data_IF_816808994552
#
_entry.id   IF_816808994552
#
_cell.length_a   1.000
_cell.length_b   1.000
_cell.length_c   1.000
_cell.angle_alpha   90.00
_cell.angle_beta   90.00
_cell.angle_gamma   90.00
#
_symmetry.space_group_name_H-M   'P 1'
#
loop_
_entity.id
_entity.type
_entity.pdbx_description
1 polymer ?
#
# COMPACT_ATOMS: atom_id res chain seq x y z
N UNK A 1 -28.56 16.20 -20.88
CA UNK A 1 -27.43 15.87 -21.72
C UNK A 1 -25.77 16.45 -21.16
N UNK A 2 -25.53 15.17 -20.58
CA UNK A 2 -24.49 15.48 -19.53
C UNK A 2 -23.41 13.96 -19.26
N UNK A 3 -23.94 12.73 -20.67
CA UNK A 3 -23.69 11.98 -20.78
C UNK A 3 -22.20 11.16 -21.37
N UNK A 4 -21.38 11.79 -21.76
CA UNK A 4 -20.43 11.98 -22.50
C UNK A 4 -19.66 12.57 -22.41
N UNK A 5 -19.30 13.30 -21.12
CA UNK A 5 -18.27 13.92 -20.99
C UNK A 5 -16.56 13.24 -20.50
N UNK A 6 -15.56 13.44 -21.18
CA UNK A 6 -14.65 12.63 -21.31
C UNK A 6 -13.93 12.80 -19.92
N UNK A 7 -13.14 11.95 -19.19
CA UNK A 7 -12.22 12.02 -17.45
C UNK A 7 -11.25 12.10 -18.16
N UNK A 8 -10.08 12.70 -17.67
CA UNK A 8 -8.94 13.01 -17.34
C UNK A 8 -8.26 12.14 -16.79
N UNK A 9 -7.40 10.97 -17.05
CA UNK A 9 -6.41 9.99 -16.64
C UNK A 9 -4.77 10.21 -16.71
N UNK A 10 -4.41 10.40 -15.94
CA UNK A 10 -2.41 10.30 -16.00
C UNK A 10 -2.18 9.12 -15.80
N UNK A 11 -1.52 8.84 -17.05
CA UNK A 11 -0.20 7.55 -16.81
C UNK A 11 1.25 8.13 -16.60
N UNK A 12 1.28 7.47 -15.61
CA UNK A 12 3.13 7.53 -14.50
C UNK A 12 3.43 6.15 -15.43
N UNK A 13 4.85 6.34 -15.49
CA UNK A 13 5.95 4.91 -15.56
C UNK A 13 6.62 5.19 -14.88
N UNK A 14 7.28 4.65 -13.84
CA UNK A 14 8.12 4.15 -13.36
C UNK A 14 9.52 3.07 -13.75
N UNK A 15 10.47 3.48 -14.41
CA UNK A 15 11.42 2.15 -14.18
C UNK A 15 12.59 2.28 -14.48
N UNK A 16 12.88 2.16 -13.37
CA UNK A 16 14.86 2.34 -12.91
C UNK A 16 15.30 0.98 -13.79
N UNK A 17 16.18 1.90 -14.17
CA UNK A 17 17.65 1.43 -15.22
C UNK A 17 17.14 1.77 -16.46
N UNK A 18 16.16 2.13 -16.46
CA UNK A 18 15.74 2.61 -18.32
C UNK A 18 16.00 4.25 -18.13
N UNK A 19 15.83 4.79 -19.61
CA UNK A 19 16.02 6.08 -19.68
C UNK A 19 14.06 6.15 -20.55
N UNK A 20 13.41 7.07 -20.43
CA UNK A 20 12.20 7.16 -21.20
C UNK A 20 12.84 8.38 -22.45
N UNK A 21 12.73 7.86 -23.68
CA UNK A 21 13.25 8.53 -25.04
C UNK A 21 12.78 9.87 -25.28
N UNK A 22 11.67 10.70 -24.90
CA UNK A 22 10.89 12.10 -24.74
C UNK A 22 11.26 12.30 -23.85
N UNK A 23 11.55 11.71 -22.60
CA UNK A 23 12.05 12.33 -21.44
C UNK A 23 10.62 12.90 -20.58
N UNK A 24 9.32 11.73 -20.99
CA UNK A 24 8.11 12.58 -20.37
C UNK A 24 7.72 10.82 -19.83
N UNK A 25 7.58 10.72 -18.50
CA UNK A 25 7.48 9.95 -17.71
C UNK A 25 5.86 9.82 -17.02
N UNK A 26 4.67 10.86 -17.61
CA UNK A 26 4.13 10.77 -17.27
C UNK A 26 3.15 11.57 -18.75
N UNK A 27 2.12 10.90 -18.93
CA UNK A 27 1.12 11.59 -20.07
C UNK A 27 -0.27 10.87 -20.19
N UNK A 28 -1.11 12.06 -20.12
CA UNK A 28 -2.54 12.06 -20.03
C UNK A 28 -3.24 11.60 -21.08
N UNK A 29 -4.24 10.71 -21.31
CA UNK A 29 -4.87 10.02 -21.76
C UNK A 29 -6.49 10.32 -21.51
N UNK A 30 -7.13 10.68 -22.05
CA UNK A 30 -8.86 11.02 -22.76
C UNK A 30 -9.94 9.33 -22.22
N UNK A 31 -10.33 9.28 -21.04
CA UNK A 31 -11.04 8.15 -20.92
C UNK A 31 -12.93 8.10 -21.28
N UNK A 32 -13.41 7.65 -21.84
CA UNK A 32 -14.77 7.90 -22.09
C UNK A 32 -15.66 6.53 -21.75
N UNK A 33 -16.87 6.88 -21.15
CA UNK A 33 -17.19 5.90 -20.78
C UNK A 33 -17.99 4.68 -21.28
N UNK A 34 -17.72 4.72 -22.81
CA UNK A 34 -18.29 3.94 -23.95
C UNK A 34 -17.61 3.71 -24.93
N UNK A 35 -16.44 4.16 -25.17
CA UNK A 35 -15.24 3.47 -25.96
C UNK A 35 -13.88 3.41 -25.17
N UNK A 36 -12.84 2.81 -25.93
CA UNK A 36 -11.58 2.53 -25.15
C UNK A 36 -11.05 3.96 -25.26
N UNK A 37 -9.95 4.36 -24.30
CA UNK A 37 -9.13 5.70 -24.34
C UNK A 37 -8.13 5.16 -25.73
N UNK A 38 -7.36 6.09 -26.16
CA UNK A 38 -6.36 6.36 -27.26
C UNK A 38 -5.09 6.24 -26.59
N UNK A 39 -4.13 4.54 -26.52
CA UNK A 39 -2.92 4.42 -25.59
C UNK A 39 -2.14 5.86 -25.57
N UNK A 40 -1.30 5.68 -23.95
CA UNK A 40 -0.23 5.94 -23.27
C UNK A 40 0.31 4.73 -23.49
N UNK A 41 1.59 5.55 -24.84
CA UNK A 41 3.10 5.19 -25.20
C UNK A 41 4.09 5.87 -24.97
N UNK A 42 4.87 4.76 -23.56
CA UNK A 42 6.42 5.21 -23.43
C UNK A 42 7.41 4.27 -23.88
N UNK A 43 8.62 5.30 -24.41
CA UNK A 43 9.42 4.18 -25.78
C UNK A 43 10.94 3.95 -24.07
N UNK A 44 10.91 3.27 -23.52
CA UNK A 44 11.95 3.11 -22.50
C UNK A 44 13.28 2.51 -23.25
N UNK A 45 14.30 3.01 -23.09
CA UNK A 45 15.79 2.55 -23.44
C UNK A 45 16.38 2.04 -22.37
N UNK A 46 16.81 0.69 -22.23
CA UNK A 46 17.38 0.10 -21.41
C UNK A 46 19.29 1.17 -21.23
N UNK A 47 19.13 0.98 -19.71
CA UNK A 47 21.00 1.26 -19.38
C UNK A 47 22.02 0.04 -19.91
N UNK A 48 22.91 0.30 -19.37
CA UNK A 48 23.88 -0.88 -19.72
C UNK A 48 23.80 -1.98 -18.88
N UNK A 49 23.34 -1.82 -17.52
CA UNK A 49 22.62 -3.06 -16.66
C UNK A 49 22.54 -4.03 -17.09
N UNK A 50 22.99 -5.47 -17.02
CA UNK A 50 22.17 -6.72 -17.02
C UNK A 50 21.17 -6.93 -16.18
N UNK A 51 20.35 -7.66 -16.13
CA UNK A 51 19.27 -7.95 -14.97
C UNK A 51 17.78 -7.45 -15.09
N UNK A 52 16.94 -8.57 -14.50
CA UNK A 52 15.59 -8.00 -14.34
C UNK A 52 15.31 -6.45 -13.38
N UNK A 53 14.39 -6.18 -14.04
CA UNK A 53 14.31 -4.43 -13.89
C UNK A 53 12.88 -4.63 -13.92
N UNK A 54 12.32 -3.90 -12.46
CA UNK A 54 10.74 -3.93 -12.72
C UNK A 54 10.25 -2.66 -13.42
N UNK A 55 8.73 -2.52 -13.71
CA UNK A 55 8.29 -1.76 -14.72
C UNK A 55 6.64 -1.17 -13.99
N UNK A 56 6.06 -0.29 -13.57
CA UNK A 56 5.14 0.10 -12.95
C UNK A 56 4.85 1.05 -13.58
N UNK A 57 3.46 0.52 -14.55
CA UNK A 57 2.70 1.93 -14.41
C UNK A 57 1.06 2.43 -13.85
N UNK A 58 1.27 3.59 -13.46
CA UNK A 58 0.40 4.19 -12.35
C UNK A 58 -1.28 5.27 -13.18
N UNK A 59 -1.91 4.15 -12.93
CA UNK A 59 -2.97 5.57 -13.35
C UNK A 59 -3.72 6.20 -12.18
N UNK A 60 -3.58 7.50 -12.26
CA UNK A 60 -4.41 8.49 -11.50
C UNK A 60 -5.57 9.48 -11.86
N UNK A 61 -6.32 9.66 -11.52
CA UNK A 61 -7.48 10.45 -11.72
C UNK A 61 -7.34 11.49 -10.39
N UNK A 62 -7.55 12.67 -11.19
CA UNK A 62 -7.71 14.07 -10.03
C UNK A 62 -6.25 13.90 -8.71
N UNK A 63 -5.59 13.87 -9.07
CA UNK A 63 -4.07 13.26 -8.04
C UNK A 63 -4.47 11.72 -7.22
N UNK A 64 -5.34 11.52 -7.33
CA UNK A 64 -5.66 10.14 -6.76
C UNK A 64 -4.69 8.64 -7.62
N UNK A 65 -4.32 7.87 -6.94
CA UNK A 65 -4.20 6.69 -7.51
C UNK A 65 -5.69 5.91 -8.10
N UNK A 66 -5.77 5.11 -8.99
CA UNK A 66 -6.78 4.38 -9.43
C UNK A 66 -6.74 3.28 -9.55
N UNK A 67 -5.06 3.04 -10.30
CA UNK A 67 -4.85 1.79 -10.44
C UNK A 67 -3.25 1.56 -10.66
N UNK A 68 -2.71 0.52 -10.28
CA UNK A 68 -1.61 0.31 -10.90
C UNK A 68 -1.51 -1.27 -11.88
N UNK A 69 -0.24 -1.08 -12.59
CA UNK A 69 -0.15 -2.67 -13.32
C UNK A 69 1.93 -2.48 -13.12
N UNK A 70 1.74 -3.57 -13.13
CA UNK A 70 3.75 -4.42 -12.64
C UNK A 70 4.07 -5.09 -14.40
N UNK A 71 5.45 -4.96 -14.86
CA UNK A 71 5.69 -6.17 -16.08
C UNK A 71 7.17 -6.10 -15.34
N UNK A 72 7.60 -6.81 -15.78
CA UNK A 72 9.63 -7.10 -15.29
C UNK A 72 9.88 -7.28 -17.25
N UNK A 73 10.92 -6.46 -17.23
CA UNK A 73 11.60 -6.27 -18.53
C UNK A 73 13.03 -7.06 -18.10
N UNK A 74 13.67 -7.90 -18.71
CA UNK A 74 14.87 -8.66 -18.84
C UNK A 74 15.73 -7.97 -19.86
N UNK A 75 16.96 -7.24 -19.14
CA UNK A 75 17.93 -6.78 -19.93
C UNK A 75 19.21 -7.84 -20.38
N UNK A 76 19.27 -8.19 -21.55
CA UNK A 76 20.52 -8.94 -21.35
C UNK A 76 21.67 -8.44 -22.52
N UNK A 77 22.37 -8.47 -23.04
CA UNK A 77 23.57 -8.24 -23.89
C UNK A 77 23.44 -8.85 -24.82
N UNK A 78 23.21 -8.37 -26.08
CA UNK A 78 22.90 -9.30 -27.58
C UNK A 78 24.42 -9.30 -27.89
N UNK A 79 24.83 -10.21 -27.70
CA UNK A 79 25.77 -11.13 -28.18
C UNK A 79 26.26 -10.65 -29.95
N UNK A 80 27.07 -9.45 -30.15
CA UNK A 80 27.91 -8.81 -31.59
C UNK A 80 27.65 -10.21 -32.55
N UNK A 81 26.00 -9.44 -33.21
CA UNK A 81 26.13 -10.58 -34.81
C UNK A 81 27.40 -10.11 -35.83
N UNK A 82 28.32 -11.26 -35.37
CA UNK A 82 29.69 -11.20 -36.60
C UNK A 82 28.47 -10.98 -37.43
N UNK A 83 29.30 -9.65 -38.20
CA UNK A 83 29.18 -9.26 -39.66
C UNK A 83 30.29 -10.09 -40.40
N UNK A 84 29.52 -10.62 -41.37
CA UNK A 84 29.29 -11.75 -42.27
C UNK A 84 27.93 -12.48 -43.15
N UNK A 85 28.14 -11.75 -44.65
CA UNK A 85 26.90 -11.35 -45.56
C UNK A 85 26.60 -12.62 -45.87
N UNK A 86 25.04 -13.21 -46.27
CA UNK A 86 25.28 -13.23 -47.44
C UNK A 86 23.11 -13.07 -47.60
N UNK A 87 23.20 -12.03 -48.50
CA UNK A 87 21.23 -11.85 -49.24
C UNK A 87 20.87 -13.04 -50.17
N UNK A 88 19.81 -13.56 -50.16
CA UNK A 88 19.11 -14.34 -50.86
C UNK A 88 17.94 -14.08 -50.25
N UNK A 89 16.56 -13.33 -50.91
CA UNK A 89 15.60 -13.57 -51.59
C UNK A 89 14.69 -14.62 -51.95
N UNK A 90 13.83 -13.73 -50.92
CA UNK A 90 11.85 -14.42 -51.02
C UNK A 90 11.64 -15.72 -51.99
N UNK A 91 10.91 -16.22 -50.81
CA UNK A 91 9.19 -16.64 -51.77
C UNK A 91 8.93 -17.48 -50.08
N UNK A 92 7.70 -17.34 -49.85
CA UNK A 92 6.24 -17.80 -48.77
C UNK A 92 6.10 -19.27 -49.14
N UNK A 93 4.94 -20.05 -48.64
CA UNK A 93 5.19 -20.82 -47.31
C UNK A 93 4.42 -22.34 -48.15
N UNK A 94 5.28 -23.29 -47.33
CA UNK A 94 4.86 -25.24 -47.13
C UNK A 94 4.69 -25.16 -45.81
N UNK A 95 3.17 -25.05 -45.14
CA UNK A 95 2.42 -26.40 -44.42
C UNK A 95 3.22 -27.61 -44.29
N UNK A 96 2.76 -27.92 -42.93
CA UNK A 96 2.65 -28.90 -42.13
C UNK A 96 3.81 -29.66 -41.77
N UNK A 97 3.69 -30.92 -40.22
CA UNK A 97 2.68 -30.98 -39.39
C UNK A 97 3.58 -31.02 -38.20
N UNK A 98 2.84 -30.76 -37.03
CA UNK A 98 2.81 -30.69 -35.17
C UNK A 98 3.56 -32.10 -35.42
N UNK A 99 4.68 -32.27 -34.20
CA UNK A 99 4.84 -32.93 -33.22
C UNK A 99 4.35 -33.10 -31.59
N UNK A 100 3.55 -33.26 -31.43
CA UNK A 100 3.20 -33.54 -29.84
C UNK A 100 4.15 -33.64 -29.02
N UNK A 101 4.45 -32.88 -28.23
CA UNK A 101 5.02 -33.46 -26.44
C UNK A 101 4.36 -33.33 -25.46
N UNK A 102 3.74 -34.08 -24.96
CA UNK A 102 2.65 -34.10 -23.56
C UNK A 102 3.59 -33.41 -22.47
N UNK A 103 3.64 -32.62 -21.44
CA UNK A 103 4.26 -32.34 -20.37
C UNK A 103 3.40 -33.21 -19.38
N UNK A 104 4.23 -33.74 -18.48
CA UNK A 104 3.83 -35.02 -17.04
C UNK A 104 2.69 -34.27 -16.29
N UNK A 105 2.07 -34.85 -15.63
CA UNK A 105 0.88 -34.22 -14.78
C UNK A 105 1.52 -33.37 -13.39
N UNK A 106 2.68 -33.22 -12.89
CA UNK A 106 3.49 -32.34 -11.80
C UNK A 106 3.99 -31.03 -11.92
N UNK A 107 4.10 -30.45 -13.03
CA UNK A 107 4.02 -28.74 -12.99
C UNK A 107 2.86 -28.00 -13.69
N UNK A 108 1.94 -29.05 -13.46
CA UNK A 108 0.34 -28.04 -14.00
C UNK A 108 0.02 -27.07 -12.78
N UNK A 109 0.70 -26.70 -11.90
CA UNK A 109 -0.01 -25.82 -10.57
C UNK A 109 0.56 -24.37 -10.18
N UNK A 110 1.55 -24.20 -10.62
CA UNK A 110 2.43 -22.75 -10.32
C UNK A 110 2.38 -21.75 -11.60
N UNK A 111 2.18 -22.62 -13.10
CA UNK A 111 1.63 -21.30 -14.39
C UNK A 111 0.04 -21.14 -14.46
N UNK A 112 -0.40 -20.42 -13.49
CA UNK A 112 -1.83 -19.99 -13.94
C UNK A 112 -2.25 -18.70 -12.96
N UNK A 113 -1.21 -17.58 -13.26
CA UNK A 113 -1.92 -16.34 -13.23
C UNK A 113 -1.86 -15.99 -14.78
N UNK A 114 -2.45 -16.35 -15.51
CA UNK A 114 -3.03 -16.12 -17.03
C UNK A 114 -3.52 -14.92 -16.56
N UNK A 115 -3.85 -13.69 -17.03
CA UNK A 115 -4.33 -12.38 -16.84
C UNK A 115 -5.53 -12.35 -16.58
N UNK A 116 -6.27 -11.96 -15.71
CA UNK A 116 -7.29 -12.20 -15.39
C UNK A 116 -8.41 -11.25 -16.15
N UNK A 117 -9.38 -11.39 -16.46
CA UNK A 117 -10.32 -10.25 -17.35
C UNK A 117 -9.78 -9.33 -17.16
N UNK A 118 -9.99 -8.09 -18.17
CA UNK A 118 -9.46 -6.33 -17.62
C UNK A 118 -10.13 -6.20 -16.50
N UNK A 119 -9.69 -6.10 -15.36
CA UNK A 119 -10.40 -5.01 -13.78
C UNK A 119 -10.77 -3.94 -14.61
N UNK A 120 -12.12 -3.97 -14.27
CA UNK A 120 -12.96 -2.59 -14.71
C UNK A 120 -12.40 -1.38 -13.80
N UNK A 121 -11.49 -0.58 -14.36
CA UNK A 121 -11.51 0.89 -13.44
C UNK A 121 -12.64 1.80 -13.63
N UNK A 122 -13.00 1.61 -12.19
CA UNK A 122 -13.89 2.57 -12.05
C UNK A 122 -13.91 4.33 -12.11
N UNK A 123 -14.17 5.00 -12.52
CA UNK A 123 -14.06 6.70 -12.27
C UNK A 123 -14.92 6.98 -11.86
N UNK A 124 -14.78 7.14 -10.48
CA UNK A 124 -15.90 8.68 -9.99
C UNK A 124 -16.09 10.14 -10.68
N UNK A 125 -17.15 10.19 -10.96
CA UNK A 125 -16.67 11.99 -11.83
C UNK A 125 -16.94 13.17 -10.24
N UNK A 126 -17.08 12.76 -9.53
CA UNK A 126 -16.86 13.47 -7.73
C UNK A 126 -16.46 13.06 -6.85
N UNK A 127 -15.01 12.00 -6.96
CA UNK A 127 -14.06 11.45 -5.75
C UNK A 127 -14.19 12.70 -4.53
N UNK A 128 -13.65 12.28 -3.39
CA UNK A 128 -13.47 12.98 -2.50
C UNK A 128 -12.31 13.35 -2.65
N UNK A 129 -11.44 14.66 -2.27
CA UNK A 129 -10.02 15.02 -2.11
C UNK A 129 -9.11 14.08 -2.13
N UNK A 130 -8.03 14.20 -2.58
CA UNK A 130 -6.93 13.26 -2.52
C UNK A 130 -6.30 13.47 -0.94
N UNK A 131 -5.51 12.48 -0.51
CA UNK A 131 -4.41 12.55 0.21
C UNK A 131 -3.48 13.85 0.47
N UNK A 132 -3.42 14.31 1.40
CA UNK A 132 -2.66 15.41 1.44
C UNK A 132 -0.76 14.91 0.71
N UNK A 133 -0.90 13.59 1.39
CA UNK A 133 0.79 13.16 1.47
C UNK A 133 0.25 11.61 0.86
N UNK A 134 1.28 11.50 -0.20
CA UNK A 134 0.77 9.49 -0.40
C UNK A 134 2.53 9.57 -0.38
N UNK A 135 2.79 8.47 0.38
CA UNK A 135 3.90 7.47 0.68
C UNK A 135 3.70 6.07 -0.81
N UNK A 136 4.25 5.91 -1.67
CA UNK A 136 4.49 5.14 -2.51
C UNK A 136 5.69 4.18 -2.15
N UNK A 137 5.00 2.37 -1.68
CA UNK A 137 6.28 1.79 -1.69
C UNK A 137 6.54 0.65 -2.49
N UNK A 138 7.72 0.27 -3.21
CA UNK A 138 7.52 -0.86 -3.91
C UNK A 138 8.49 -1.60 -3.76
N UNK A 139 8.29 -3.10 -3.96
CA UNK A 139 8.87 -4.11 -3.48
C UNK A 139 9.05 -5.03 -4.41
N UNK A 140 11.12 -5.17 -4.60
CA UNK A 140 11.72 -5.65 -6.03
C UNK A 140 12.45 -6.48 -4.93
N UNK A 141 11.93 -7.70 -4.96
CA UNK A 141 12.61 -8.93 -4.34
C UNK A 141 12.88 -8.22 -2.60
N UNK A 142 13.83 -8.13 -2.27
CA UNK A 142 14.64 -7.53 -0.90
C UNK A 142 14.89 -6.19 -0.81
N UNK A 143 14.22 -5.16 -1.84
CA UNK A 143 14.98 -3.50 -2.02
C UNK A 143 13.29 -3.09 -1.83
N UNK A 144 13.53 -2.62 -0.80
CA UNK A 144 12.17 -1.34 -0.84
C UNK A 144 12.49 -0.54 -1.48
N UNK A 145 11.50 0.58 -2.27
CA UNK A 145 11.70 1.94 -3.02
C UNK A 145 10.86 3.06 -2.06
N UNK A 146 10.91 4.39 -2.07
CA UNK A 146 10.12 4.93 -1.55
C UNK A 146 9.53 6.42 -2.57
N UNK A 147 9.31 6.36 -2.85
CA UNK A 147 8.08 7.92 -3.67
C UNK A 147 7.27 8.70 -2.79
N UNK A 148 7.61 9.79 -2.74
CA UNK A 148 7.14 10.98 -1.92
C UNK A 148 5.99 11.52 -2.93
N UNK A 149 4.58 11.79 -3.00
CA UNK A 149 3.44 12.27 -3.78
C UNK A 149 2.45 13.54 -3.27
N UNK A 150 2.40 14.72 -3.33
CA UNK A 150 1.65 15.25 -2.50
C UNK A 150 0.85 16.55 -3.60
N UNK A 151 -0.26 16.29 -3.70
CA UNK A 151 -1.26 17.17 -4.57
C UNK A 151 -0.98 18.87 -4.11
N UNK A 152 -0.47 18.77 -2.67
CA UNK A 152 -0.49 20.19 -2.40
C UNK A 152 0.76 20.90 -2.88
N UNK A 153 0.41 21.86 -3.75
CA UNK A 153 1.40 22.54 -3.86
C UNK A 153 2.65 23.25 -2.90
N UNK A 154 2.61 23.44 -1.76
CA UNK A 154 3.35 23.76 -0.73
C UNK A 154 4.25 22.81 0.12
N UNK A 155 4.05 21.92 -0.04
CA UNK A 155 4.44 20.38 0.35
C UNK A 155 5.74 20.20 -0.78
N UNK A 156 5.04 20.03 -2.50
CA UNK A 156 5.62 20.01 -3.21
C UNK A 156 6.47 18.65 -4.13
N UNK A 157 6.30 18.00 -3.27
CA UNK A 157 6.51 16.23 -3.61
C UNK A 157 5.89 16.10 -4.94
N UNK A 158 6.54 15.76 -5.93
CA UNK A 158 5.81 15.54 -7.13
C UNK A 158 6.30 14.27 -7.65
N UNK A 159 5.93 13.05 -7.07
CA UNK A 159 6.83 11.45 -7.46
C UNK A 159 8.40 11.92 -7.04
N UNK A 160 8.20 12.46 -5.83
CA UNK A 160 9.84 12.71 -5.85
C UNK A 160 10.46 11.41 -4.47
N UNK A 161 11.69 10.97 -5.75
CA UNK A 161 12.16 9.36 -4.93
C UNK A 161 12.95 10.47 -3.48
N UNK A 162 12.61 8.96 -2.46
CA UNK A 162 13.00 9.27 -1.37
C UNK A 162 14.02 8.01 -0.97
N UNK A 163 14.76 7.75 -1.57
CA UNK A 163 15.78 6.42 -1.76
C UNK A 163 15.10 5.20 -1.45
N UNK A 164 16.09 4.14 -1.03
CA UNK A 164 15.81 2.67 -1.25
C UNK A 164 16.30 1.83 -0.02
N UNK A 165 15.90 0.82 0.73
CA UNK A 165 16.21 0.08 1.31
C UNK A 165 16.26 -1.31 0.99
N UNK A 166 17.50 -1.86 1.35
CA UNK A 166 17.73 -3.42 1.00
C UNK A 166 17.64 -3.55 2.13
N UNK A 167 16.50 -4.76 2.58
CA UNK A 167 16.08 -6.01 3.17
C UNK A 167 17.27 -7.27 3.25
N UNK A 168 17.34 -7.12 4.68
CA UNK A 168 18.28 -8.58 5.31
C UNK A 168 17.74 -9.89 4.57
N UNK A 169 16.60 -9.88 4.47
CA UNK A 169 15.59 -11.29 4.29
C UNK A 169 14.35 -10.75 3.54
N UNK A 170 13.70 -12.05 3.30
CA UNK A 170 12.52 -11.60 3.03
C UNK A 170 11.13 -10.73 3.53
N UNK A 171 10.61 -9.44 2.97
CA UNK A 171 9.40 -9.22 3.67
C UNK A 171 8.76 -9.44 4.77
N UNK A 172 8.40 -11.07 4.15
CA UNK A 172 7.57 -11.82 5.15
C UNK A 172 8.46 -12.69 5.88
N UNK A 173 9.50 -12.80 5.65
CA UNK A 173 10.35 -13.44 6.80
C UNK A 173 10.59 -12.96 8.03
N UNK A 174 10.98 -11.31 7.76
CA UNK A 174 11.42 -10.48 8.48
C UNK A 174 9.80 -10.12 9.31
N UNK A 175 9.05 -9.97 8.68
CA UNK A 175 7.65 -9.62 9.24
C UNK A 175 6.72 -11.54 10.25
N UNK A 176 7.08 -12.26 10.10
CA UNK A 176 7.05 -13.38 10.97
C UNK A 176 7.90 -13.17 12.51
N UNK A 177 8.56 -12.81 12.31
CA UNK A 177 9.53 -12.77 13.71
C UNK A 177 8.53 -11.86 14.16
N UNK A 178 8.61 -10.41 14.39
CA UNK A 178 7.86 -9.45 14.86
C UNK A 178 6.18 -9.98 14.97
N UNK A 179 5.74 -10.24 14.32
CA UNK A 179 4.37 -10.98 14.68
C UNK A 179 4.26 -12.06 15.60
N UNK A 180 5.34 -13.09 15.80
CA UNK A 180 5.99 -14.03 16.59
C UNK A 180 5.30 -13.59 17.95
N UNK A 181 6.60 -12.33 18.01
CA UNK A 181 7.31 -11.30 19.35
C UNK A 181 6.00 -10.58 19.86
N UNK A 182 5.20 -10.00 19.17
CA UNK A 182 3.52 -9.55 19.56
C UNK A 182 2.56 -10.44 20.12
N UNK A 183 2.75 -11.38 19.57
CA UNK A 183 2.03 -12.37 19.75
C UNK A 183 2.02 -12.98 20.90
N UNK A 184 3.26 -13.15 21.66
CA UNK A 184 3.80 -13.75 22.95
C UNK A 184 3.79 -12.12 24.00
N UNK A 185 3.45 -11.24 23.82
CA UNK A 185 3.52 -10.23 24.48
C UNK A 185 2.26 -10.01 24.69
N UNK A 186 1.40 -9.84 23.74
CA UNK A 186 -0.15 -10.22 23.84
C UNK A 186 -0.64 -11.27 24.68
N UNK A 187 0.07 -12.58 25.30
CA UNK A 187 -0.48 -13.72 25.76
C UNK A 187 0.06 -13.44 27.24
N UNK A 188 1.27 -12.68 27.38
CA UNK A 188 1.68 -12.38 28.76
C UNK A 188 1.16 -10.96 29.54
N UNK A 189 1.08 -10.44 28.96
CA UNK A 189 0.06 -9.06 28.83
C UNK A 189 -1.31 -9.36 29.96
N UNK A 190 -1.55 -10.73 29.34
CA UNK A 190 -2.79 -11.20 30.34
C UNK A 190 -2.70 -11.61 31.79
N UNK A 191 -2.48 -12.05 31.89
CA UNK A 191 -1.50 -13.18 32.79
C UNK A 191 -0.82 -12.02 34.31
N UNK A 192 -0.67 -11.26 34.08
CA UNK A 192 0.30 -10.32 35.17
C UNK A 192 -0.63 -9.37 36.50
N UNK A 193 -1.12 -9.70 37.22
CA UNK A 193 -2.21 -9.15 38.08
C UNK A 193 -1.50 -7.44 39.03
N UNK A 194 -0.25 -7.36 38.25
CA UNK A 194 0.61 -5.93 38.52
C UNK A 194 -0.26 -5.03 37.15
N UNK A 195 -1.35 -4.90 37.16
CA UNK A 195 -1.80 -4.21 35.44
C UNK A 195 -1.02 -3.20 35.04
N UNK A 196 -0.21 -2.24 36.17
CA UNK A 196 -0.13 -0.86 35.68
C UNK A 196 1.33 -1.00 35.18
N UNK A 197 2.24 -1.56 35.46
CA UNK A 197 3.36 -2.18 35.35
C UNK A 197 3.82 -2.83 34.08
N UNK A 198 2.96 -4.14 34.14
CA UNK A 198 3.49 -4.68 32.72
C UNK A 198 2.63 -4.35 31.51
N UNK A 199 1.35 -3.91 31.75
CA UNK A 199 1.11 -2.91 30.50
C UNK A 199 2.06 -1.79 30.23
N UNK A 200 2.68 -0.79 31.39
CA UNK A 200 3.77 0.00 30.74
C UNK A 200 4.87 -0.96 30.00
N UNK A 201 5.46 -1.69 30.55
CA UNK A 201 6.68 -2.75 29.88
C UNK A 201 6.56 -3.27 28.37
N UNK A 202 4.71 -3.31 28.34
CA UNK A 202 4.85 -3.55 27.33
C UNK A 202 4.60 -3.07 25.84
N UNK A 203 3.59 -1.38 26.41
CA UNK A 203 4.34 -0.22 25.69
C UNK A 203 5.38 0.63 25.21
N UNK A 204 6.23 0.05 26.26
CA UNK A 204 7.66 0.58 25.89
C UNK A 204 8.12 -0.32 24.97
N UNK A 205 8.14 -1.69 25.24
CA UNK A 205 8.66 -2.84 23.97
C UNK A 205 8.06 -2.53 22.19
N UNK A 206 6.31 -2.15 22.64
CA UNK A 206 6.13 -1.74 21.23
C UNK A 206 6.37 -0.65 20.73
N UNK A 207 6.79 0.40 21.42
CA UNK A 207 7.36 2.12 21.03
C UNK A 207 8.77 1.28 20.47
N UNK A 208 10.07 0.65 21.13
CA UNK A 208 11.32 0.20 21.06
C UNK A 208 10.77 -0.66 19.21
N UNK A 209 10.00 -1.62 19.31
CA UNK A 209 9.59 -1.81 17.86
C UNK A 209 9.36 -0.97 17.05
N UNK A 210 8.47 0.10 17.04
CA UNK A 210 8.24 1.33 16.43
C UNK A 210 9.56 1.59 15.91
N UNK A 211 10.48 2.19 16.99
CA UNK A 211 11.60 2.71 16.50
C UNK A 211 12.64 1.97 15.79
N UNK A 212 12.80 0.76 15.92
CA UNK A 212 13.21 0.02 15.23
C UNK A 212 13.04 0.21 13.73
N UNK A 213 11.73 -0.50 13.40
CA UNK A 213 10.67 -0.01 12.39
C UNK A 213 11.39 1.22 11.73
N UNK A 214 11.10 1.91 12.30
CA UNK A 214 12.11 3.52 11.26
C UNK A 214 13.16 3.63 11.28
N UNK A 215 14.16 3.14 11.98
CA UNK A 215 15.34 3.05 11.55
C UNK A 215 15.99 1.68 10.29
N UNK A 216 15.08 0.80 10.48
CA UNK A 216 15.49 -0.11 9.48
C UNK A 216 14.70 0.06 8.53
N UNK A 217 13.59 0.20 8.33
CA UNK A 217 12.97 0.46 7.10
C UNK A 217 12.85 1.56 6.18
N UNK A 218 13.47 2.79 6.67
CA UNK A 218 13.49 3.94 6.12
C UNK A 218 14.56 4.55 5.76
N UNK A 219 14.64 4.68 4.55
CA UNK A 219 16.08 4.83 4.10
C UNK A 219 16.65 6.83 4.30
N UNK A 220 17.82 6.94 4.89
CA UNK A 220 18.69 8.11 5.60
C UNK A 220 17.46 9.52 4.57
N UNK A 221 17.66 9.80 3.52
CA UNK A 221 16.53 10.47 2.84
C UNK A 221 15.28 10.61 3.27
N UNK A 222 14.43 9.75 3.03
CA UNK A 222 12.91 9.63 3.91
C UNK A 222 12.99 9.64 5.67
N UNK A 223 14.01 9.19 5.93
CA UNK A 223 14.04 9.66 7.45
C UNK A 223 14.42 11.03 7.92
N UNK A 224 15.19 12.11 6.95
CA UNK A 224 14.88 13.28 7.06
C UNK A 224 13.91 14.02 6.35
N UNK A 225 13.01 13.45 5.39
CA UNK A 225 12.10 14.27 4.85
C UNK A 225 10.83 14.30 5.88
N UNK A 226 10.61 12.85 6.69
CA UNK A 226 9.80 12.50 7.78
C UNK A 226 9.68 13.90 8.63
N UNK A 227 10.61 14.30 8.93
CA UNK A 227 10.80 14.98 10.07
C UNK A 227 10.27 16.83 9.08
N UNK A 228 10.27 17.17 7.90
CA UNK A 228 9.70 18.12 7.57
C UNK A 228 8.40 18.01 7.61
N UNK A 229 7.71 16.63 6.99
CA UNK A 229 6.43 16.48 7.44
C UNK A 229 5.76 16.97 8.59
N UNK A 230 6.22 16.31 9.18
CA UNK A 230 5.95 16.56 10.55
C UNK A 230 6.00 17.58 11.64
N UNK A 231 7.19 18.75 10.39
CA UNK A 231 6.30 20.17 10.96
C UNK A 231 5.62 20.51 10.25
N UNK A 232 4.78 20.32 8.97
CA UNK A 232 3.74 20.77 8.40
C UNK A 232 2.69 20.03 8.87
N UNK A 233 2.68 18.84 9.74
CA UNK A 233 1.37 18.22 10.54
C UNK A 233 1.07 19.22 11.42
N UNK A 234 2.05 19.71 12.17
CA UNK A 234 2.10 20.50 13.72
C UNK A 234 1.33 21.73 13.24
N UNK A 235 1.75 22.38 12.21
CA UNK A 235 1.62 23.15 11.53
C UNK A 235 0.36 23.66 11.39
N UNK A 236 -0.86 22.62 10.89
CA UNK A 236 -2.14 22.35 10.68
C UNK A 236 -1.92 21.87 8.74
N UNK A 237 -0.94 22.32 7.82
CA UNK A 237 -0.76 22.26 6.86
C UNK A 237 -1.67 20.82 5.92
N UNK A 238 -1.15 19.80 6.49
CA UNK A 238 -1.01 18.03 6.15
C UNK A 238 -2.02 17.33 7.53
N UNK A 239 -2.39 16.36 7.32
CA UNK A 239 -2.85 15.33 8.12
C UNK A 239 -3.17 14.11 7.62
N UNK A 240 -3.33 13.88 6.28
CA UNK A 240 -3.68 12.71 5.64
C UNK A 240 -2.37 11.94 5.04
N UNK A 241 -2.25 10.50 5.28
CA UNK A 241 -0.98 10.14 5.34
C UNK A 241 -2.03 8.71 4.20
N UNK A 242 -1.63 8.72 2.91
CA UNK A 242 -2.06 7.74 2.41
C UNK A 242 -0.88 6.38 1.98
N UNK A 243 -1.11 5.44 1.85
CA UNK A 243 0.44 4.62 1.48
C UNK A 243 -0.03 3.60 1.03
N UNK A 244 0.61 3.44 -0.08
CA UNK A 244 0.09 2.37 -1.54
C UNK A 244 1.92 1.53 -1.29
N UNK A 245 1.71 0.00 -0.75
CA UNK A 245 2.35 -0.11 -0.65
C UNK A 245 2.44 -1.99 -1.46
N UNK A 246 3.59 -2.26 -2.63
CA UNK A 246 3.52 -3.59 -2.97
C UNK A 246 3.67 -4.44 -2.39
N UNK A 247 4.05 -4.37 -0.82
CA UNK A 247 3.57 -5.79 0.01
C UNK A 247 2.83 -5.97 0.92
N UNK A 248 2.34 -6.61 1.63
CA UNK A 248 1.17 -6.74 2.38
C UNK A 248 1.84 -6.92 4.19
N UNK A 249 3.05 -7.56 4.07
CA UNK A 249 3.52 -7.87 5.23
C UNK A 249 4.36 -6.55 6.27
N UNK A 250 4.46 -5.78 5.87
CA UNK A 250 4.85 -4.69 6.59
C UNK A 250 3.87 -3.95 7.44
N UNK A 251 4.03 -3.21 8.54
CA UNK A 251 3.02 -2.81 9.39
C UNK A 251 3.18 -1.15 9.59
N UNK A 252 3.43 -0.58 8.36
CA UNK A 252 3.61 0.48 8.00
C UNK A 252 3.01 1.68 9.45
N UNK A 253 1.71 0.89 9.99
CA UNK A 253 0.99 1.71 10.86
C UNK A 253 1.92 1.40 12.30
N UNK A 254 2.86 0.87 12.60
CA UNK A 254 3.30 0.49 13.59
C UNK A 254 4.75 1.15 13.80
N UNK A 255 5.15 2.11 12.52
CA UNK A 255 6.11 2.93 12.78
C UNK A 255 6.47 3.75 13.65
N UNK A 256 7.14 3.98 14.36
CA UNK A 256 7.08 5.25 15.10
C UNK A 256 8.95 5.84 14.84
N UNK A 257 8.71 7.01 14.64
CA UNK A 257 9.49 8.07 13.70
C UNK A 257 9.91 8.58 15.07
N UNK A 258 11.85 8.18 15.09
CA UNK A 258 12.63 8.54 16.07
C UNK A 258 13.94 9.05 15.72
N UNK A 259 14.88 9.95 15.97
CA UNK A 259 15.71 10.60 15.75
C UNK A 259 16.51 10.26 16.53
N UNK A 260 17.92 9.33 17.06
CA UNK A 260 18.95 9.04 17.32
C UNK A 260 19.78 9.60 17.89
N UNK A 261 20.28 11.03 17.18
CA UNK A 261 20.88 11.90 17.27
C UNK A 261 20.09 13.08 17.79
N UNK A 262 18.81 13.66 18.03
CA UNK A 262 18.58 14.40 18.66
C UNK A 262 17.30 14.23 19.55
N UNK A 263 17.27 12.95 19.84
CA UNK A 263 16.49 12.17 20.48
C UNK A 263 15.15 12.76 20.43
N UNK A 264 14.25 13.41 19.11
CA UNK A 264 13.44 14.06 19.11
C UNK A 264 12.11 12.57 18.38
N UNK A 265 11.22 12.45 18.94
CA UNK A 265 10.32 11.21 18.32
C UNK A 265 9.30 11.83 18.44
N UNK A 266 7.98 11.10 17.26
CA UNK A 266 7.26 11.53 16.92
C UNK A 266 6.09 9.98 17.67
N UNK A 267 4.74 10.24 17.29
CA UNK A 267 3.74 9.33 17.43
C UNK A 267 3.87 7.68 16.50
N UNK A 268 3.39 6.92 16.55
CA UNK A 268 3.23 5.53 15.53
C UNK A 268 2.67 6.45 14.71
N UNK A 269 2.61 6.07 13.28
CA UNK A 269 1.86 7.10 12.19
C UNK A 269 0.82 6.36 12.41
N UNK A 270 0.07 5.69 13.11
CA UNK A 270 -1.54 5.51 13.09
C UNK A 270 -2.16 6.00 13.69
N UNK A 271 -0.67 6.87 14.77
CA UNK A 271 -1.29 7.79 16.12
C UNK A 271 -1.15 9.45 15.91
N UNK A 272 -0.53 9.27 14.84
CA UNK A 272 0.14 10.98 14.18
C UNK A 272 -0.86 11.68 13.67
N UNK A 273 -0.92 10.14 12.61
CA UNK A 273 -1.77 10.48 10.77
C UNK A 273 -3.18 10.09 10.80
N UNK A 274 -3.75 10.58 9.94
CA UNK A 274 -5.10 9.89 9.48
C UNK A 274 -4.65 9.21 8.53
N UNK A 275 -4.29 7.95 8.62
CA UNK A 275 -3.47 6.99 7.95
C UNK A 275 -4.40 5.68 7.08
N UNK A 276 -4.51 5.81 5.66
CA UNK A 276 -4.94 4.79 5.20
C UNK A 276 -3.97 4.14 4.11
N UNK A 277 -3.85 2.27 4.58
CA UNK A 277 -3.06 1.83 3.76
C UNK A 277 -3.72 1.19 2.68
N UNK A 278 -3.30 0.72 1.47
CA UNK A 278 -3.63 0.06 0.23
C UNK A 278 -2.58 -0.79 0.10
N UNK A 279 -3.08 -2.00 -1.07
CA UNK A 279 -1.64 -3.06 -1.81
C UNK A 279 -2.27 -2.16 -3.24
N UNK A 280 -0.86 -2.65 -3.81
CA UNK A 280 -0.81 -2.30 -5.27
C UNK A 280 -1.53 -2.80 -6.11
N UNK A 281 -2.58 -2.01 -7.12
CA UNK A 281 -3.40 -3.12 -8.19
C UNK A 281 -4.66 -1.96 -8.10
N UNK A 282 -5.86 -2.28 -8.21
CA UNK A 282 -7.02 -1.87 -7.99
C UNK A 282 -6.76 -0.65 -7.16
N UNK A 283 -7.08 1.32 -7.06
CA UNK A 283 -6.76 1.98 -6.52
C UNK A 283 -8.15 1.48 -5.61
N UNK A 284 -7.88 2.48 -4.36
CA UNK A 284 -9.35 2.80 -3.34
C UNK A 284 -10.15 2.56 -3.45
N UNK A 285 -11.53 2.18 -3.31
CA UNK A 285 -12.81 2.09 -3.64
C UNK A 285 -13.51 3.37 -2.92
N UNK A 286 -14.17 4.52 -3.93
CA UNK A 286 -14.51 5.73 -3.71
C UNK A 286 -15.52 5.90 -2.77
N UNK A 287 -16.30 4.42 -2.33
CA UNK A 287 -17.54 3.96 -1.97
C UNK A 287 -17.07 3.06 -1.15
N UNK A 288 -17.36 2.67 0.07
CA UNK A 288 -17.12 1.49 0.80
C UNK A 288 -18.76 1.08 1.19
N UNK A 289 -19.43 0.07 0.70
CA UNK A 289 -21.00 0.12 1.63
C UNK A 289 -20.12 -1.18 2.33
N UNK A 290 -20.89 -0.85 3.85
CA UNK A 290 -21.14 -1.48 4.98
C UNK A 290 -22.52 -2.36 4.92
N UNK A 291 -22.55 -3.79 5.08
CA UNK A 291 -23.83 -4.04 5.45
C UNK A 291 -23.69 -4.90 6.76
N UNK A 292 -22.92 -5.15 7.15
CA UNK A 292 -22.95 -5.57 8.47
C UNK A 292 -21.41 -5.66 9.30
N UNK A 293 -21.61 -4.05 11.10
CA UNK A 293 -20.44 -3.82 11.59
C UNK A 293 -20.85 -4.55 13.16
N UNK A 294 -19.57 -5.02 13.63
CA UNK A 294 -19.25 -4.92 14.94
C UNK A 294 -18.67 -4.49 15.81
N UNK A 295 -18.96 -3.69 16.98
CA UNK A 295 -18.44 -2.90 18.13
C UNK A 295 -17.87 -3.53 19.07
N UNK A 296 -16.03 -3.83 19.26
CA UNK A 296 -15.59 -3.91 20.40
C UNK A 296 -15.97 -2.63 21.47
N UNK A 297 -16.88 -2.74 22.37
CA UNK A 297 -17.08 -1.49 23.66
C UNK A 297 -17.11 -2.41 25.24
N UNK A 298 -16.35 -2.89 25.80
CA UNK A 298 -15.97 -3.03 27.46
C UNK A 298 -17.22 -2.19 27.72
N UNK A 299 -17.24 -2.37 29.03
CA UNK A 299 -18.84 -2.03 30.04
C UNK A 299 -17.97 -0.74 30.36
N UNK A 300 -17.01 0.32 30.11
CA UNK A 300 -16.70 1.46 30.82
C UNK A 300 -17.45 2.88 31.12
N UNK A 301 -17.66 3.26 31.91
CA UNK A 301 -18.27 4.33 31.71
C UNK A 301 -17.56 5.52 31.22
N UNK A 302 -17.04 5.45 30.51
CA UNK A 302 -16.31 6.59 29.73
C UNK A 302 -17.84 7.07 28.22
N UNK A 303 -17.87 8.64 28.61
CA UNK A 303 -18.61 9.56 28.00
C UNK A 303 -18.22 9.10 26.16
N UNK A 304 -17.33 8.97 25.99
CA UNK A 304 -16.95 8.69 23.97
C UNK A 304 -17.31 7.48 23.84
N UNK A 305 -17.16 6.35 24.55
CA UNK A 305 -16.97 5.08 24.51
C UNK A 305 -18.80 4.65 24.45
N UNK A 306 -19.91 5.82 24.95
CA UNK A 306 -21.20 5.76 25.07
C UNK A 306 -21.58 6.38 23.76
N UNK A 307 -20.85 7.26 23.32
CA UNK A 307 -20.97 7.87 22.04
C UNK A 307 -21.19 7.13 20.87
N UNK A 308 -20.07 6.66 20.56
CA UNK A 308 -19.93 5.59 19.69
C UNK A 308 -20.41 4.36 19.56
N UNK A 309 -20.64 3.82 20.81
CA UNK A 309 -22.45 2.98 20.87
C UNK A 309 -23.55 3.46 20.45
N UNK A 310 -23.42 4.85 20.79
CA UNK A 310 -25.00 5.37 20.03
C UNK A 310 -25.06 5.56 19.04
N UNK A 311 -23.96 6.12 17.87
CA UNK A 311 -23.57 6.59 16.67
C UNK A 311 -23.63 4.82 16.07
N UNK A 312 -23.04 3.53 16.44
CA UNK A 312 -23.74 2.58 15.67
C UNK A 312 -24.71 1.83 15.93
N UNK A 313 -25.58 2.39 17.00
CA UNK A 313 -27.32 2.11 17.03
C UNK A 313 -28.05 2.89 15.91
N UNK A 314 -27.19 4.13 15.51
CA UNK A 314 -27.87 4.83 14.59
C UNK A 314 -27.54 3.88 13.37
N UNK A 315 -26.56 3.66 12.98
CA UNK A 315 -25.61 2.85 12.10
C UNK A 315 -26.97 1.73 11.83
N UNK A 316 -27.36 1.19 12.75
CA UNK A 316 -28.27 -0.16 12.69
C UNK A 316 -29.91 0.52 12.19
N UNK A 317 -30.46 1.39 12.45
CA UNK A 317 -31.59 2.55 11.90
C UNK A 317 -31.17 2.92 10.62
N UNK A 318 -29.93 2.71 9.67
CA UNK A 318 -29.69 3.27 8.08
C UNK A 318 -29.55 1.96 7.73
N UNK A 319 -29.92 0.56 8.18
CA UNK A 319 -30.04 -0.64 7.45
C UNK A 319 -28.71 -1.41 7.85
N UNK A 320 -27.57 -1.05 8.27
CA UNK A 320 -26.30 -2.01 8.81
C UNK A 320 -26.80 -3.26 9.78
N UNK A 321 -26.43 -4.03 9.54
CA UNK A 321 -26.60 -4.82 10.60
C UNK A 321 -25.67 -4.90 11.59
N UNK A 322 -26.08 -4.48 12.56
CA UNK A 322 -25.37 -3.96 13.41
C UNK A 322 -25.52 -5.09 15.12
N UNK A 323 -24.60 -5.72 15.30
CA UNK A 323 -24.20 -6.99 16.73
C UNK A 323 -24.41 -6.06 18.01
N UNK A 324 -25.03 -6.63 19.25
CA UNK A 324 -24.51 -6.11 20.08
C UNK A 324 -23.00 -6.01 20.43
N UNK A 325 -22.39 -4.97 21.14
CA UNK A 325 -21.18 -4.89 21.57
C UNK A 325 -20.78 -5.84 22.49
N UNK A 326 -19.69 -6.16 22.09
CA UNK A 326 -18.26 -7.26 22.20
C UNK A 326 -18.01 -6.53 22.78
N UNK A 327 -17.51 -7.26 24.22
CA UNK A 327 -17.06 -6.69 25.54
C UNK A 327 -16.26 -7.60 25.98
N UNK A 328 -15.78 -8.84 25.59
CA UNK A 328 -14.21 -10.00 25.62
C UNK A 328 -14.03 -10.31 24.74
N UNK A 329 -13.06 -10.90 25.06
CA UNK A 329 -11.86 -11.54 24.21
C UNK A 329 -12.22 -12.75 23.52
N UNK A 330 -12.77 -13.68 24.16
CA UNK A 330 -13.75 -14.73 23.03
C UNK A 330 -14.98 -14.55 22.35
N UNK A 331 -15.32 -13.08 22.46
CA UNK A 331 -16.52 -13.13 21.70
C UNK A 331 -15.76 -12.01 20.10
N UNK A 332 -14.95 -12.04 20.53
CA UNK A 332 -13.77 -11.02 19.40
C UNK A 332 -13.55 -11.82 18.78
N UNK A 333 -12.86 -12.84 18.99
CA UNK A 333 -12.55 -14.44 18.69
C UNK A 333 -13.27 -14.80 18.12
N UNK A 334 -14.33 -15.41 18.18
CA UNK A 334 -15.67 -16.16 17.52
C UNK A 334 -16.24 -15.47 16.21
N UNK A 335 -16.56 -13.52 16.51
CA UNK A 335 -16.89 -12.97 15.40
C UNK A 335 -16.03 -13.12 14.46
N UNK A 336 -14.03 -12.68 14.80
CA UNK A 336 -13.55 -12.92 13.61
C UNK A 336 -13.28 -14.27 13.01
N UNK A 337 -13.73 -15.45 13.38
CA UNK A 337 -13.56 -17.36 13.34
C UNK A 337 -14.58 -16.92 12.55
N UNK A 338 -15.87 -16.28 12.59
CA UNK A 338 -17.28 -16.55 11.80
C UNK A 338 -17.36 -16.09 10.54
N UNK A 339 -16.76 -14.69 10.85
CA UNK A 339 -16.37 -13.91 9.44
C UNK A 339 -18.17 -12.98 9.11
N UNK A 340 -17.97 -12.61 8.11
CA UNK A 340 -18.99 -11.86 7.64
C UNK A 340 -19.35 -10.66 8.07
N UNK A 341 -18.23 -9.78 8.99
CA UNK A 341 -18.25 -8.44 9.68
C UNK A 341 -17.30 -7.67 8.43
N UNK A 342 -17.85 -6.79 7.91
CA UNK A 342 -17.49 -5.41 7.01
C UNK A 342 -16.79 -4.76 7.61
N UNK A 343 -17.20 -3.97 8.96
CA UNK A 343 -17.15 -3.01 10.19
C UNK A 343 -16.32 -3.65 11.02
N UNK A 344 -15.30 -3.73 11.73
CA UNK A 344 -15.28 -4.11 13.16
C UNK A 344 -14.42 -3.17 13.79
N UNK A 345 -14.82 -2.17 14.95
CA UNK A 345 -14.51 -1.15 15.65
C UNK A 345 -14.65 -0.85 17.07
N UNK A 346 -13.48 -0.64 16.77
CA UNK A 346 -12.92 -0.67 18.86
C UNK A 346 -13.09 0.67 19.40
N UNK A 347 -13.91 0.64 20.43
CA UNK A 347 -13.91 1.72 21.21
C UNK A 347 -13.70 1.46 22.32
N UNK A 348 -12.73 1.47 22.74
CA UNK A 348 -12.16 1.58 24.39
C UNK A 348 -11.04 2.68 24.70
N UNK A 349 -10.19 2.63 26.19
CA UNK A 349 -9.85 3.78 26.74
C UNK A 349 -8.83 4.01 25.37
N UNK A 350 -9.05 5.78 25.05
CA UNK A 350 -8.44 6.28 24.04
C UNK A 350 -7.42 7.12 25.03
N UNK A 351 -7.19 7.18 25.99
CA UNK A 351 -6.17 8.27 26.95
C UNK A 351 -5.66 7.43 27.70
N UNK A 352 -4.18 6.41 27.07
CA UNK A 352 -3.51 5.97 28.10
C UNK A 352 -2.30 7.55 28.22
N UNK A 353 -2.90 8.38 29.24
CA UNK A 353 -2.20 9.45 29.59
C UNK A 353 -1.18 9.18 31.17
N UNK A 354 -0.08 8.67 29.99
CA UNK A 354 0.85 8.66 31.30
C UNK A 354 1.16 9.76 32.06
N UNK A 355 0.37 10.35 33.41
CA UNK A 355 0.78 11.52 33.76
C UNK A 355 -0.39 11.17 35.45
N UNK A 356 0.78 11.05 36.55
CA UNK A 356 0.45 11.53 37.38
C UNK A 356 2.02 11.36 38.23
#
# INVERSE_FOLDING_TARGET
ADEFTPETVEVLVSAPGFSERSGAWIKSILVYSFADSAPAVFILKAGDLEGEFPISVDFRHRNRLIGSARFHGTVTTQPEARAGATVLSTSPPDVVPARSARPGPEEAREASAASAPGAVLTISRNPPPPADVELRIRNDDNVLRFELHSPHSRVGYHYAPMGEKQLMEEPRAYMKAIFDDLSQWARTAVTDDAEDAAAQRTLDRIASLGNSLFLDLFPPELQMEYWTLKQLRESGVINTLYITSDEPWIPWELVKPFNERTGEADDFLAGGWRICRWLTGPGPADQVRVAAARLVAPDLDLNFVKQEVGYFQQLALRGVDVGTPLRQLDEVRQVARQGGVELLHFSTHGNLSSQS
#
